data_IF_317458617273
#
_entry.id   IF_317458617273
#
_cell.length_a   1.000
_cell.length_b   1.000
_cell.length_c   1.000
_cell.angle_alpha   90.00
_cell.angle_beta   90.00
_cell.angle_gamma   90.00
#
_symmetry.space_group_name_H-M   'P 1'
#
loop_
_entity.id
_entity.type
_entity.pdbx_description
1 polymer ?
#
# COMPACT_ATOMS: atom_id res chain seq x y z
N UNK A 1 -10.66 1.28 -17.16
CA UNK A 1 -10.83 2.82 -16.14
C UNK A 1 -11.16 1.67 -15.05
N UNK A 2 -10.53 2.24 -13.54
CA UNK A 2 -10.92 1.60 -12.79
C UNK A 2 -11.51 2.81 -11.87
N UNK A 3 -12.89 2.67 -10.72
CA UNK A 3 -13.76 3.24 -10.36
C UNK A 3 -12.56 3.13 -8.76
N UNK A 4 -12.55 4.00 -7.97
CA UNK A 4 -11.67 4.06 -6.91
C UNK A 4 -12.90 4.11 -5.78
N UNK A 5 -12.28 2.86 -4.98
CA UNK A 5 -13.72 2.43 -3.91
C UNK A 5 -14.10 3.41 -2.76
N UNK A 6 -15.05 3.99 -2.79
CA UNK A 6 -15.47 4.69 -1.66
C UNK A 6 -15.71 4.08 -0.12
N UNK A 7 -15.68 2.45 0.08
CA UNK A 7 -16.01 1.99 1.11
C UNK A 7 -14.19 1.80 1.71
N UNK A 8 -14.39 2.11 3.04
CA UNK A 8 -13.16 0.87 3.81
C UNK A 8 -13.71 -0.25 4.85
N UNK A 9 -12.90 -1.42 4.64
CA UNK A 9 -13.58 -2.51 5.23
C UNK A 9 -11.78 -2.84 5.87
N UNK A 10 -11.99 -3.35 7.00
CA UNK A 10 -11.80 -4.14 7.82
C UNK A 10 -11.52 -6.06 8.15
N UNK A 11 -10.76 -6.30 6.90
CA UNK A 11 -11.19 -7.87 6.57
C UNK A 11 -12.63 -7.97 5.97
N UNK A 12 -12.67 -6.93 5.40
CA UNK A 12 -14.18 -7.67 4.93
C UNK A 12 -15.32 -7.87 5.98
N UNK A 13 -15.36 -8.01 7.57
CA UNK A 13 -15.97 -8.31 8.35
C UNK A 13 -16.46 -6.10 8.85
N UNK A 14 -15.98 -5.41 8.68
CA UNK A 14 -16.75 -4.48 9.15
C UNK A 14 -16.89 -3.15 7.86
N UNK A 15 -17.56 -2.30 7.68
CA UNK A 15 -17.69 -1.56 6.62
C UNK A 15 -18.09 0.05 7.00
N UNK A 16 -17.57 0.56 7.04
CA UNK A 16 -18.08 2.09 7.20
C UNK A 16 -17.60 3.06 5.53
N UNK A 17 -18.80 3.99 5.28
CA UNK A 17 -18.51 4.72 4.28
C UNK A 17 -18.56 6.08 4.74
N UNK A 18 -17.40 6.60 4.39
CA UNK A 18 -16.95 8.16 4.34
C UNK A 18 -16.80 9.01 3.01
N UNK A 19 -17.92 9.58 3.14
CA UNK A 19 -18.31 10.52 2.11
C UNK A 19 -16.99 11.30 1.50
N UNK A 20 -16.97 11.28 0.46
CA UNK A 20 -15.68 11.83 -0.28
C UNK A 20 -14.03 11.33 -0.18
N UNK A 21 -13.91 10.23 0.53
CA UNK A 21 -13.06 9.32 0.70
C UNK A 21 -12.43 9.03 -0.76
N UNK A 22 -13.30 8.20 -1.80
CA UNK A 22 -12.66 7.63 -2.94
C UNK A 22 -12.20 9.19 -3.75
N UNK A 23 -13.05 9.69 -3.71
CA UNK A 23 -12.29 11.29 -4.42
C UNK A 23 -10.94 11.82 -4.44
N UNK A 24 -10.56 11.81 -2.73
CA UNK A 24 -9.65 12.14 -1.79
C UNK A 24 -8.52 11.08 -2.31
N UNK A 25 -8.91 9.97 -2.19
CA UNK A 25 -7.69 8.85 -2.91
C UNK A 25 -7.69 8.92 -4.34
N UNK A 26 -8.41 9.11 -5.07
CA UNK A 26 -8.67 9.01 -6.61
C UNK A 26 -7.28 10.02 -6.98
N UNK A 27 -7.70 11.30 -6.05
CA UNK A 27 -6.39 12.97 -6.66
C UNK A 27 -5.09 12.53 -6.03
N UNK A 28 -5.08 11.82 -4.63
CA UNK A 28 -4.12 11.51 -4.33
C UNK A 28 -2.81 10.94 -5.03
N UNK A 29 -3.66 9.26 -5.46
CA UNK A 29 -2.98 8.45 -6.57
C UNK A 29 -2.63 8.66 -7.77
N UNK A 30 -3.44 9.92 -8.13
CA UNK A 30 -3.31 10.26 -9.33
C UNK A 30 -1.80 11.08 -9.28
N UNK A 31 -1.99 12.10 -8.46
CA UNK A 31 -0.74 12.58 -7.94
C UNK A 31 0.48 12.39 -7.79
N UNK A 32 0.44 11.19 -6.95
CA UNK A 32 1.89 10.33 -6.71
C UNK A 32 1.97 9.70 -7.63
N UNK A 33 1.13 8.84 -8.55
CA UNK A 33 1.41 8.74 -9.94
C UNK A 33 2.23 9.45 -10.79
N UNK A 34 1.53 10.37 -11.04
CA UNK A 34 2.21 11.70 -11.96
C UNK A 34 3.64 12.08 -11.40
N UNK A 35 3.60 12.05 -10.64
CA UNK A 35 4.89 12.43 -10.12
C UNK A 35 6.30 11.33 -9.52
N UNK A 36 5.61 10.09 -9.73
CA UNK A 36 6.78 8.99 -10.14
C UNK A 36 7.02 9.09 -11.49
N UNK A 37 5.71 9.09 -12.05
CA UNK A 37 6.17 9.00 -14.12
C UNK A 37 7.41 10.08 -13.98
N UNK A 38 7.24 11.21 -13.44
CA UNK A 38 8.21 12.39 -13.60
C UNK A 38 10.03 11.76 -12.96
N UNK A 39 9.73 10.76 -11.90
CA UNK A 39 11.09 10.21 -11.58
C UNK A 39 11.40 9.14 -12.80
N UNK A 40 11.19 8.94 -13.67
CA UNK A 40 10.94 7.63 -14.71
C UNK A 40 10.75 6.57 -13.88
N UNK A 41 9.90 6.02 -12.82
CA UNK A 41 8.88 5.16 -12.86
C UNK A 41 7.85 4.26 -14.03
N UNK A 42 7.98 3.44 -14.30
CA UNK A 42 6.82 3.16 -15.23
C UNK A 42 5.78 2.85 -14.46
N UNK A 43 4.70 3.11 -14.81
CA UNK A 43 3.27 3.31 -14.10
C UNK A 43 2.17 2.65 -15.44
N UNK A 44 1.13 2.11 -14.65
CA UNK A 44 0.06 1.74 -15.61
C UNK A 44 -0.31 3.12 -15.53
N UNK A 45 -0.21 4.06 -15.02
CA UNK A 45 -0.73 5.65 -14.90
C UNK A 45 -1.16 6.12 -15.93
N UNK A 46 -2.37 7.07 -16.81
CA UNK A 46 -2.00 7.60 -17.64
C UNK A 46 -2.67 8.76 -17.33
N UNK A 47 -3.80 8.90 -17.12
CA UNK A 47 -4.51 10.44 -16.64
C UNK A 47 -5.32 10.77 -15.73
N UNK A 48 -5.75 11.32 -15.25
CA UNK A 48 -7.04 11.61 -13.78
C UNK A 48 -8.25 11.91 -15.23
N UNK A 49 -9.41 11.42 -15.23
CA UNK A 49 -10.46 11.84 -16.38
C UNK A 49 -11.27 12.88 -15.26
N UNK A 50 -11.79 12.56 -13.69
CA UNK A 50 -12.58 12.98 -13.21
C UNK A 50 -11.97 12.94 -11.63
N UNK A 51 -13.22 13.56 -11.21
CA UNK A 51 -12.79 13.06 -9.34
C UNK A 51 -12.91 12.00 -8.77
N UNK A 52 -13.13 10.60 -9.83
CA UNK A 52 -13.50 9.39 -9.21
C UNK A 52 -12.88 8.50 -10.34
N UNK A 53 -12.23 8.90 -11.48
CA UNK A 53 -11.84 8.07 -12.51
C UNK A 53 -10.08 8.53 -12.53
N UNK A 54 -9.23 7.25 -13.33
CA UNK A 54 -8.68 7.20 -13.67
C UNK A 54 -8.37 6.63 -15.06
N UNK A 55 -7.87 7.03 -16.13
CA UNK A 55 -7.06 6.42 -17.25
C UNK A 55 -5.94 5.81 -17.01
N UNK A 56 -5.67 4.12 -16.96
CA UNK A 56 -4.72 3.18 -17.29
C UNK A 56 -4.54 2.45 -17.83
N UNK A 57 -3.11 1.70 -18.40
CA UNK A 57 -2.65 1.10 -19.43
C UNK A 57 -2.96 0.06 -18.67
N UNK A 58 -3.76 -1.30 -20.09
CA UNK A 58 -4.29 -2.28 -19.24
C UNK A 58 -3.24 -3.05 -18.79
N UNK A 59 -2.88 -4.05 -17.46
CA UNK A 59 -1.84 -5.04 -17.66
C UNK A 59 -2.29 -6.09 -16.74
N UNK A 60 -1.67 -7.61 -16.49
CA UNK A 60 -1.55 -7.85 -16.26
C UNK A 60 -0.96 -8.17 -14.74
N UNK A 61 -2.03 -8.33 -13.37
CA UNK A 61 -1.70 -7.78 -12.26
C UNK A 61 -0.64 -9.05 -11.35
N UNK A 62 -0.02 -8.98 -11.69
CA UNK A 62 1.17 -10.06 -10.86
C UNK A 62 0.59 -10.22 -9.43
N UNK A 63 0.13 -11.78 -8.76
CA UNK A 63 -0.86 -11.64 -7.84
C UNK A 63 -0.30 -11.77 -6.48
N UNK A 64 0.38 -10.76 -5.94
CA UNK A 64 1.20 -10.23 -5.13
C UNK A 64 1.35 -8.81 -4.57
N UNK A 65 1.16 -8.80 -3.26
CA UNK A 65 1.51 -7.43 -2.73
C UNK A 65 2.38 -7.07 -2.76
N UNK A 66 3.31 -6.15 -2.51
CA UNK A 66 4.87 -5.53 -2.38
C UNK A 66 4.45 -4.90 -1.26
N UNK A 67 5.09 -4.43 0.06
CA UNK A 67 5.17 -4.04 1.30
C UNK A 67 6.40 -3.74 1.58
N UNK A 68 6.82 -2.58 1.29
CA UNK A 68 8.29 -1.74 2.33
C UNK A 68 7.95 -1.50 3.10
N UNK A 69 8.74 -1.60 3.43
CA UNK A 69 9.01 -0.98 5.41
C UNK A 69 9.75 -0.22 5.82
N UNK A 70 9.92 1.36 6.25
CA UNK A 70 11.04 1.80 6.78
C UNK A 70 11.55 1.89 8.31
N UNK A 71 9.90 1.92 9.46
CA UNK A 71 9.77 1.50 10.56
C UNK A 71 9.05 0.25 10.75
N UNK A 72 9.24 -0.23 11.88
CA UNK A 72 8.26 -1.43 12.32
C UNK A 72 6.83 -1.12 13.17
N UNK A 73 5.64 -1.27 12.01
CA UNK A 73 4.35 -0.94 12.24
C UNK A 73 3.70 -1.96 12.16
N UNK A 74 1.91 -1.96 12.49
CA UNK A 74 0.97 -3.32 12.24
C UNK A 74 1.48 -4.54 12.20
N UNK A 75 1.40 -5.56 10.85
CA UNK A 75 1.41 -6.92 10.76
C UNK A 75 2.99 -7.47 11.45
N UNK A 76 3.95 -6.90 10.78
CA UNK A 76 5.41 -7.48 11.01
C UNK A 76 5.05 -6.80 12.55
N UNK A 77 5.34 -5.93 13.28
CA UNK A 77 5.45 -6.05 14.98
C UNK A 77 4.62 -6.23 15.78
N UNK A 78 3.33 -7.05 15.47
CA UNK A 78 2.80 -8.24 15.92
C UNK A 78 3.51 -9.25 15.95
N UNK A 79 3.47 -9.88 14.93
CA UNK A 79 2.98 -11.48 13.61
C UNK A 79 4.94 -11.67 14.60
N UNK A 80 6.21 -10.68 14.80
CA UNK A 80 7.53 -11.23 15.26
C UNK A 80 7.55 -10.53 16.19
N UNK A 81 6.33 -10.09 17.28
CA UNK A 81 6.82 -8.90 18.68
C UNK A 81 8.11 -8.48 19.01
N UNK A 82 7.48 -7.93 17.80
CA UNK A 82 8.67 -6.38 18.10
C UNK A 82 8.43 -5.27 17.91
N UNK A 83 9.17 -4.16 18.65
CA UNK A 83 8.50 -2.82 18.79
C UNK A 83 8.05 -1.98 17.90
N UNK A 84 6.73 -1.69 17.94
CA UNK A 84 6.28 -0.74 16.94
C UNK A 84 7.02 0.86 17.16
N UNK A 85 7.81 0.99 16.08
CA UNK A 85 7.96 2.72 15.71
C UNK A 85 9.72 2.75 15.54
N UNK A 86 10.49 1.26 15.44
CA UNK A 86 11.65 0.99 15.25
C UNK A 86 11.80 1.44 13.90
N UNK A 87 13.00 2.29 14.01
CA UNK A 87 13.59 2.47 12.55
C UNK A 87 14.71 1.36 11.66
N UNK A 88 14.52 1.02 10.76
CA UNK A 88 14.98 0.21 9.67
C UNK A 88 16.33 0.58 9.11
N UNK A 89 17.42 -0.13 9.70
CA UNK A 89 18.25 0.34 9.25
C UNK A 89 18.38 0.55 7.67
N UNK A 90 18.00 -0.29 7.07
CA UNK A 90 17.46 -0.27 5.15
C UNK A 90 16.31 -0.85 5.46
N UNK A 91 15.43 0.04 4.33
CA UNK A 91 14.18 -0.79 3.96
C UNK A 91 14.02 -1.98 3.88
N UNK A 92 12.78 -2.54 4.64
CA UNK A 92 12.36 -3.86 4.17
C UNK A 92 11.47 -4.43 3.40
N UNK A 93 11.79 -5.34 2.42
CA UNK A 93 10.60 -5.93 1.62
C UNK A 93 10.23 -6.99 1.37
N UNK A 94 8.98 -6.70 1.48
CA UNK A 94 8.16 -8.08 2.13
C UNK A 94 7.00 -8.74 0.90
N UNK A 95 6.71 -9.78 0.48
CA UNK A 95 5.80 -10.76 -0.71
C UNK A 95 4.54 -11.02 0.21
N UNK A 96 3.54 -11.16 -0.19
CA UNK A 96 2.28 -11.16 0.41
C UNK A 96 1.45 -12.05 -0.53
N UNK A 97 0.97 -12.86 -1.01
CA UNK A 97 0.13 -13.48 -1.51
C UNK A 97 -1.21 -12.52 -1.87
N UNK A 98 -1.62 -12.50 -3.46
CA UNK A 98 -3.16 -11.79 -2.68
C UNK A 98 -4.16 -12.69 -2.87
N UNK A 99 -4.59 -12.91 -1.84
CA UNK A 99 -5.60 -14.20 -2.00
C UNK A 99 -6.36 -13.60 -0.60
N UNK A 100 -7.78 -13.32 -0.76
CA UNK A 100 -8.46 -12.37 -0.12
C UNK A 100 -8.88 -13.87 1.48
N UNK A 101 -8.98 -15.30 0.64
CA UNK A 101 -9.35 -16.14 1.42
C UNK A 101 -8.50 -16.32 1.96
N UNK A 102 -7.68 -16.62 1.76
CA UNK A 102 -6.44 -17.25 2.99
C UNK A 102 -5.79 -15.69 3.98
N UNK A 103 -6.60 -14.78 3.43
CA UNK A 103 -5.46 -13.17 4.49
C UNK A 103 -4.67 -13.01 3.76
N UNK A 104 -4.58 -12.65 2.48
CA UNK A 104 -2.80 -12.62 2.32
C UNK A 104 -1.73 -12.81 3.10
N UNK A 105 -1.41 -14.61 2.88
CA UNK A 105 -0.37 -14.87 3.80
C UNK A 105 1.03 -14.26 3.20
N UNK A 106 2.47 -14.00 3.94
CA UNK A 106 3.52 -13.91 3.87
C UNK A 106 4.34 -14.79 3.62
N UNK A 107 4.51 -14.86 1.93
CA UNK A 107 5.91 -15.79 1.44
C UNK A 107 6.90 -15.27 1.74
N UNK A 108 8.14 -16.26 0.45
CA UNK A 108 9.07 -15.80 0.40
C UNK A 108 9.22 -15.97 -0.98
N UNK A 109 10.37 -15.10 -1.47
CA UNK A 109 10.81 -14.86 -2.49
C UNK A 109 10.61 -16.26 -3.72
N UNK A 110 11.23 -17.35 -2.80
CA UNK A 110 11.08 -19.23 -3.51
C UNK A 110 9.97 -18.89 -3.61
N UNK A 111 8.77 -19.16 -3.25
CA UNK A 111 7.97 -19.39 -3.81
C UNK A 111 6.84 -18.61 -4.96
N UNK A 112 7.34 -17.55 -4.83
CA UNK A 112 6.67 -16.26 -6.25
C UNK A 112 7.80 -17.15 -7.61
N UNK A 113 8.71 -17.55 -7.37
CA UNK A 113 9.37 -18.02 -8.25
C UNK A 113 9.07 -19.79 -8.47
N UNK A 114 9.11 -20.38 -7.65
CA UNK A 114 8.45 -21.70 -8.09
C UNK A 114 7.30 -22.38 -8.00
N UNK A 115 6.28 -21.15 -7.71
CA UNK A 115 5.37 -21.36 -8.76
C UNK A 115 4.73 -20.27 -9.56
N UNK A 116 5.33 -20.35 -10.27
CA UNK A 116 5.53 -19.39 -11.92
C UNK A 116 4.70 -17.86 -11.53
N UNK A 117 4.56 -17.28 -10.34
CA UNK A 117 3.76 -15.86 -10.13
C UNK A 117 4.88 -15.15 -10.83
N UNK A 118 6.26 -15.02 -10.38
CA UNK A 118 7.15 -14.15 -11.05
C UNK A 118 8.58 -14.72 -11.35
N UNK A 119 8.89 -15.16 -12.27
CA UNK A 119 10.88 -14.76 -12.70
C UNK A 119 11.14 -14.48 -11.78
N UNK A 120 12.46 -14.78 -12.24
CA UNK A 120 14.04 -14.03 -11.01
C UNK A 120 13.89 -12.97 -11.75
N UNK A 121 14.13 -12.87 -12.68
CA UNK A 121 14.34 -11.39 -13.72
C UNK A 121 13.66 -10.39 -13.00
N UNK A 122 12.11 -10.54 -13.06
CA UNK A 122 11.17 -9.59 -13.02
C UNK A 122 11.39 -9.22 -11.69
N UNK A 123 11.30 -10.33 -10.24
CA UNK A 123 11.39 -9.96 -9.10
C UNK A 123 12.50 -8.43 -8.80
N UNK A 124 14.00 -9.36 -9.69
CA UNK A 124 14.83 -8.33 -9.50
C UNK A 124 14.93 -6.95 -10.16
N UNK A 125 13.65 -6.72 -10.87
CA UNK A 125 13.34 -5.29 -11.20
C UNK A 125 12.46 -4.48 -10.32
N UNK A 126 11.30 -5.45 -9.93
CA UNK A 126 10.43 -5.02 -8.58
C UNK A 126 10.93 -4.85 -7.97
N UNK A 127 12.10 -5.32 -7.01
CA UNK A 127 12.71 -4.81 -5.68
C UNK A 127 13.45 -3.68 -6.12
N UNK A 128 14.01 -3.70 -6.95
CA UNK A 128 15.02 -2.10 -7.67
C UNK A 128 13.81 -1.67 -7.43
N UNK A 129 12.79 -1.08 -8.50
CA UNK A 129 11.68 -0.50 -8.54
C UNK A 129 11.32 -0.11 -7.10
N UNK A 130 10.98 -0.66 -6.41
CA UNK A 130 10.19 -0.53 -5.21
C UNK A 130 10.64 0.39 -4.14
N UNK A 131 12.32 -0.31 -4.33
CA UNK A 131 12.94 0.47 -3.27
C UNK A 131 13.37 1.88 -4.08
N UNK A 132 13.19 2.31 -5.56
CA UNK A 132 13.23 3.65 -5.84
C UNK A 132 11.92 4.54 -5.37
N UNK A 133 10.84 3.65 -5.48
CA UNK A 133 9.52 4.18 -5.70
C UNK A 133 9.64 4.73 -3.74
N UNK A 134 9.93 4.21 -2.97
CA UNK A 134 10.29 4.22 -1.08
C UNK A 134 11.39 5.57 -1.40
N UNK A 135 12.27 5.71 -2.10
CA UNK A 135 13.35 6.96 -2.05
C UNK A 135 11.87 8.39 -2.31
N UNK A 136 11.61 8.19 -3.09
CA UNK A 136 10.67 9.14 -3.55
C UNK A 136 9.46 9.28 -3.19
N UNK A 137 9.02 8.16 -2.53
CA UNK A 137 7.63 9.11 -0.95
C UNK A 137 8.03 9.27 -0.29
N UNK A 138 9.32 8.55 -0.07
CA UNK A 138 9.79 9.14 1.88
C UNK A 138 10.44 11.26 1.32
N UNK A 139 10.87 11.40 0.39
CA UNK A 139 11.16 12.29 0.13
C UNK A 139 9.88 13.00 -0.11
N UNK A 140 8.81 12.99 -0.76
CA UNK A 140 7.62 13.57 -0.99
C UNK A 140 6.55 14.00 0.05
N UNK A 141 6.78 12.59 0.95
CA UNK A 141 6.31 13.40 2.36
C UNK A 141 6.47 14.01 3.28
N UNK A 142 7.92 13.39 3.35
CA UNK A 142 9.47 14.90 4.16
C UNK A 142 8.60 16.10 4.37
N UNK A 143 8.89 16.74 2.61
CA UNK A 143 8.54 17.81 2.59
C UNK A 143 6.99 18.23 2.85
N UNK A 144 6.16 17.47 3.42
CA UNK A 144 4.91 17.65 4.33
C UNK A 144 4.68 17.38 5.87
N UNK A 145 6.01 17.45 6.31
CA UNK A 145 6.69 17.13 7.37
C UNK A 145 5.75 16.07 8.01
N UNK A 146 5.39 14.52 7.27
CA UNK A 146 5.41 13.09 7.04
C UNK A 146 5.99 12.36 7.04
N UNK A 147 5.86 11.50 7.38
CA UNK A 147 6.89 10.18 7.90
C UNK A 147 6.35 8.71 7.15
N UNK A 148 6.61 8.16 5.91
CA UNK A 148 6.34 7.29 5.45
C UNK A 148 6.83 5.94 6.37
N UNK A 149 5.96 5.54 7.14
CA UNK A 149 6.36 4.54 7.71
C UNK A 149 6.61 3.01 6.58
N UNK A 150 5.50 2.56 6.10
CA UNK A 150 5.63 1.62 5.11
C UNK A 150 4.33 2.01 4.36
N UNK A 151 4.41 1.15 2.76
CA UNK A 151 3.20 1.15 2.12
C UNK A 151 3.15 0.06 1.52
N UNK A 152 2.67 -0.27 1.01
CA UNK A 152 1.98 -1.58 -0.09
C UNK A 152 1.73 -0.90 -1.97
N UNK A 153 2.38 -1.92 -2.29
CA UNK A 153 2.16 -1.73 -3.89
C UNK A 153 2.05 -2.47 -4.37
N UNK A 154 1.70 -2.77 -5.61
CA UNK A 154 1.29 -3.97 -6.79
C UNK A 154 1.54 -3.37 -7.98
N UNK A 155 2.47 -4.69 -9.02
CA UNK A 155 3.01 -4.92 -10.40
C UNK A 155 2.05 -5.42 -11.36
N UNK A 156 2.54 -5.22 -12.77
CA UNK A 156 1.51 -5.56 -13.08
C UNK A 156 2.97 -5.95 -14.60
N UNK A 157 2.17 -6.86 -15.76
CA UNK A 157 2.73 -7.09 -17.13
C UNK A 157 2.05 -6.45 -18.00
N UNK A 158 2.32 -5.20 -19.01
CA UNK A 158 1.56 -4.33 -19.92
C UNK A 158 1.01 -5.23 -20.79
N UNK A 159 -0.35 -5.22 -20.93
CA UNK A 159 -0.65 -6.44 -21.75
C UNK A 159 -0.67 -5.76 -23.20
N UNK A 160 0.17 -5.27 -23.97
CA UNK A 160 0.75 -4.69 -24.98
C UNK A 160 2.45 -4.96 -24.96
N UNK A 161 3.19 -5.13 -24.06
CA UNK A 161 4.14 -5.78 -23.87
C UNK A 161 4.72 -6.54 -22.24
N UNK A 162 4.55 -7.79 -22.56
CA UNK A 162 4.62 -8.44 -21.25
C UNK A 162 5.99 -8.33 -20.92
N UNK A 163 6.56 -7.91 -21.30
CA UNK A 163 8.10 -7.94 -20.31
C UNK A 163 8.28 -6.34 -19.91
N UNK A 164 7.40 -5.48 -20.04
CA UNK A 164 7.50 -4.37 -19.33
C UNK A 164 6.70 -4.72 -18.62
N UNK A 165 7.57 -4.45 -17.42
CA UNK A 165 6.36 -4.30 -15.86
C UNK A 165 6.19 -2.96 -15.23
N UNK A 166 5.11 -2.61 -14.89
CA UNK A 166 4.98 -1.09 -14.32
C UNK A 166 4.22 -1.73 -12.92
N UNK A 167 4.38 -0.17 -12.44
CA UNK A 167 3.72 -0.14 -10.84
C UNK A 167 2.14 -0.21 -11.46
N UNK A 168 1.34 -0.81 -10.66
CA UNK A 168 -0.31 -0.71 -11.13
C UNK A 168 -0.43 -0.07 -9.47
N UNK A 169 -2.39 -0.48 -9.30
CA UNK A 169 -3.04 -0.19 -8.37
C UNK A 169 -2.74 0.85 -7.87
N UNK A 170 -3.25 1.84 -6.65
CA UNK A 170 -3.30 3.11 -6.05
C UNK A 170 -2.12 3.10 -5.24
N UNK A 171 -1.39 4.19 -4.99
CA UNK A 171 -0.70 4.29 -3.38
C UNK A 171 -1.55 6.13 -2.81
N UNK A 172 -1.86 5.32 -2.30
CA UNK A 172 -3.09 6.72 -1.04
C UNK A 172 -2.91 6.70 0.56
N UNK A 173 -3.43 7.00 1.04
CA UNK A 173 -3.26 6.63 2.49
C UNK A 173 -3.80 5.06 3.01
N UNK A 174 -5.29 4.69 2.36
CA UNK A 174 -5.13 3.70 1.88
C UNK A 174 -4.08 2.09 2.19
N UNK A 175 -3.26 2.68 1.06
CA UNK A 175 -2.08 1.74 1.13
C UNK A 175 -0.41 2.06 1.69
N UNK A 176 -0.79 3.40 2.14
CA UNK A 176 0.33 3.61 3.20
C UNK A 176 -0.02 3.50 4.86
N UNK A 177 1.08 3.85 5.42
CA UNK A 177 0.93 4.16 6.94
C UNK A 177 2.12 5.31 6.95
N UNK A 178 1.36 6.40 7.45
CA UNK A 178 1.79 7.97 7.41
C UNK A 178 1.80 8.73 8.90
N UNK A 179 2.46 8.40 9.82
CA UNK A 179 2.74 9.73 10.68
C UNK A 179 3.21 10.70 10.77
N UNK A 180 2.90 12.10 10.82
CA UNK A 180 2.90 13.39 11.81
C UNK A 180 4.42 13.40 11.99
N UNK A 181 5.35 13.90 11.09
CA UNK A 181 6.95 14.16 12.07
C UNK A 181 7.08 14.70 13.65
N UNK A 182 6.09 15.86 13.58
CA UNK A 182 6.15 16.09 14.85
C UNK A 182 6.01 15.27 16.45
N UNK A 183 4.74 15.18 15.98
CA UNK A 183 3.94 14.55 17.03
C UNK A 183 3.59 12.85 17.23
N UNK A 184 4.29 12.20 16.03
CA UNK A 184 4.21 10.70 15.44
C UNK A 184 2.96 10.71 15.61
N UNK A 185 2.11 11.43 15.35
CA UNK A 185 0.30 10.99 15.29
C UNK A 185 0.12 9.94 14.25
N UNK A 186 -0.87 9.09 14.18
CA UNK A 186 -0.92 8.37 12.79
C UNK A 186 -2.12 9.06 12.06
N UNK A 187 -1.75 9.44 10.43
CA UNK A 187 -2.59 10.02 10.06
C UNK A 187 -2.77 9.10 8.84
N UNK A 188 -3.22 7.47 8.91
CA UNK A 188 -3.69 6.74 8.40
C UNK A 188 -4.78 6.05 8.31
N UNK A 189 -4.68 4.50 7.68
CA UNK A 189 -6.17 4.18 8.04
C UNK A 189 -6.36 3.55 9.35
N UNK A 190 -5.22 3.34 9.98
CA UNK A 190 -4.49 2.54 11.26
C UNK A 190 -5.94 3.67 12.43
N UNK A 191 -5.91 5.12 12.25
CA UNK A 191 -6.79 5.65 13.07
C UNK A 191 -8.24 5.28 12.84
N UNK A 192 -8.42 4.91 11.78
CA UNK A 192 -9.90 4.63 11.56
C UNK A 192 -10.18 3.08 12.43
N UNK A 193 -9.43 2.17 11.96
CA UNK A 193 -9.44 0.44 12.49
C UNK A 193 -9.01 0.70 14.29
N UNK A 194 -8.69 1.38 14.51
CA UNK A 194 -8.18 1.44 16.03
C UNK A 194 -9.31 2.06 16.85
N UNK A 195 -10.33 3.06 16.14
CA UNK A 195 -11.59 3.60 16.60
C UNK A 195 -12.65 2.73 16.45
N UNK A 196 -12.76 1.83 15.73
CA UNK A 196 -13.85 0.82 15.41
C UNK A 196 -13.73 -0.72 16.33
N UNK A 197 -12.47 -1.18 17.09
CA UNK A 197 -11.72 -1.61 17.97
C UNK A 197 -12.84 -0.91 19.44
N UNK A 198 -11.80 0.02 19.52
CA UNK A 198 -12.72 0.47 20.79
C UNK A 198 -14.28 0.31 21.06
N UNK A 199 -15.11 0.89 20.05
CA UNK A 199 -16.58 0.81 20.10
C UNK A 199 -17.41 -0.37 19.94
N UNK A 200 -16.30 -1.52 19.59
CA UNK A 200 -17.15 -2.81 19.65
C UNK A 200 -16.43 -3.30 21.12
N UNK A 201 -15.78 -3.28 21.56
CA UNK A 201 -15.72 -3.64 23.25
C UNK A 201 -17.00 -3.11 24.06
N UNK A 202 -18.01 -4.29 24.34
CA UNK A 202 -19.15 -3.95 25.44
C UNK A 202 -18.06 -3.55 26.96
N UNK A 203 -18.83 -2.22 27.25
CA UNK A 203 -18.44 -1.81 28.62
C UNK A 203 -19.27 -2.80 29.37
N UNK A 204 -18.05 -3.84 30.28
CA UNK A 204 -18.63 -4.61 31.20
C UNK A 204 -18.74 -3.62 32.35
N UNK A 205 -20.17 -4.09 32.75
CA UNK A 205 -20.62 -3.42 33.79
C UNK A 205 -19.25 -3.19 35.17
N UNK A 206 -19.24 -1.98 35.52
CA UNK A 206 -18.81 -2.33 36.90
C UNK A 206 -19.60 -3.12 38.21
N UNK A 207 -19.37 -4.16 38.16
CA UNK A 207 -20.25 -5.13 39.40
C UNK A 207 -19.26 -3.85 41.12
N UNK A 208 -21.06 -3.44 41.33
CA UNK A 208 -20.59 -2.90 42.67
C UNK A 208 -20.80 -3.92 43.58
#
# INVERSE_FOLDING_TARGET
QRQMCIRDSYNKKKHKIFKGKGVLNNHISAHIMQYLKSKRIPTHFEEKLNDREQLIKKCEIIPIEFVVRNITAGSIAKKLGIKEGLKLKKPLLEYYYKEDSLDDPMISRDHLITFGWATKSELKKIDKMSLQINKHLRNLFLKKNIILVDFKIEFGRLSSNPKKIVLADEISPDSCRLWDKKTNKKLDKDVFRLSLIHISEPTRPRSI
#
